data_IF_248782471378
#
_entry.id   IF_248782471378
#
_cell.length_a   1.000
_cell.length_b   1.000
_cell.length_c   1.000
_cell.angle_alpha   90.00
_cell.angle_beta   90.00
_cell.angle_gamma   90.00
#
_symmetry.space_group_name_H-M   'P 1'
#
loop_
_entity.id
_entity.type
_entity.pdbx_description
1 polymer ?
#
# COMPACT_ATOMS: atom_id res chain seq x y z
N UNK A 1 36.92 30.66 8.48
CA UNK A 1 34.92 31.04 8.58
C UNK A 1 34.42 30.15 7.43
N UNK A 2 33.48 29.65 8.76
CA UNK A 2 32.58 28.18 8.58
C UNK A 2 31.44 28.60 8.38
N UNK A 3 30.95 28.73 7.22
CA UNK A 3 29.46 28.97 6.96
C UNK A 3 28.61 27.94 7.56
N UNK A 4 28.04 28.14 8.51
CA UNK A 4 26.60 26.61 9.50
C UNK A 4 25.55 27.21 8.64
N UNK A 5 25.35 26.13 7.16
CA UNK A 5 24.22 26.14 6.40
C UNK A 5 23.10 25.65 7.67
N UNK A 6 22.08 27.00 8.06
CA UNK A 6 20.93 26.26 8.78
C UNK A 6 19.91 26.18 7.90
N UNK A 7 19.96 24.67 7.05
CA UNK A 7 18.92 23.94 6.55
C UNK A 7 18.08 23.65 8.12
N UNK A 8 16.53 24.34 8.36
CA UNK A 8 15.70 23.81 9.10
C UNK A 8 15.43 22.25 9.05
N UNK A 9 15.59 21.82 10.00
CA UNK A 9 15.50 19.84 9.87
C UNK A 9 13.68 19.75 9.45
N UNK A 10 12.94 19.98 9.05
CA UNK A 10 12.02 19.40 8.66
C UNK A 10 12.19 17.53 9.07
N UNK A 11 11.34 17.36 9.79
CA UNK A 11 11.58 15.72 9.90
C UNK A 11 11.43 15.01 8.83
N UNK A 12 12.42 14.01 9.12
CA UNK A 12 12.81 13.23 7.45
C UNK A 12 11.66 12.41 7.01
N UNK A 13 11.58 11.80 6.39
CA UNK A 13 10.88 10.57 5.86
C UNK A 13 10.45 9.77 6.89
N UNK A 14 11.47 8.97 7.41
CA UNK A 14 10.81 8.05 8.63
C UNK A 14 10.67 8.34 9.85
N UNK A 15 10.64 9.84 9.93
CA UNK A 15 9.64 10.06 11.31
C UNK A 15 8.65 10.39 11.06
N UNK A 16 8.09 10.94 9.64
CA UNK A 16 6.65 11.50 9.44
C UNK A 16 6.03 9.38 9.48
N UNK A 17 6.57 8.74 8.78
CA UNK A 17 6.29 7.68 8.59
C UNK A 17 5.92 6.90 10.40
N UNK A 18 7.06 7.30 11.34
CA UNK A 18 6.68 6.40 12.74
C UNK A 18 5.57 7.41 13.44
N UNK A 19 5.35 8.24 13.25
CA UNK A 19 4.74 8.84 13.60
C UNK A 19 2.95 8.60 13.23
N UNK A 20 2.49 8.24 11.63
CA UNK A 20 1.73 8.03 11.13
C UNK A 20 1.55 6.31 11.53
N UNK A 21 2.29 5.56 11.75
CA UNK A 21 2.22 4.41 12.41
C UNK A 21 1.85 4.24 13.80
N UNK A 22 2.30 5.21 14.79
CA UNK A 22 2.14 5.49 16.29
C UNK A 22 0.73 5.79 16.05
N UNK A 23 -0.21 6.87 15.25
CA UNK A 23 -1.12 6.97 15.20
C UNK A 23 -2.30 6.02 14.37
N UNK A 24 -1.76 5.45 13.77
CA UNK A 24 -2.65 3.86 12.84
C UNK A 24 -2.83 3.17 14.25
N UNK A 25 -1.68 2.79 14.83
CA UNK A 25 -1.60 1.86 15.92
C UNK A 25 -2.86 2.44 17.58
N UNK A 26 -2.98 3.38 17.31
CA UNK A 26 -3.54 3.77 18.38
C UNK A 26 -5.77 4.13 18.06
N UNK A 27 -5.76 4.14 17.15
CA UNK A 27 -7.35 3.81 16.37
C UNK A 27 -7.54 2.31 16.25
N UNK A 28 -8.77 2.40 16.77
CA UNK A 28 -9.77 1.56 16.91
C UNK A 28 -9.85 1.14 15.36
N UNK A 29 -10.12 -0.15 15.24
CA UNK A 29 -9.94 -0.79 13.79
C UNK A 29 -11.11 -0.20 12.70
N UNK A 30 -12.42 -0.29 13.71
CA UNK A 30 -13.94 0.04 13.27
C UNK A 30 -13.43 1.66 12.70
N UNK A 31 -13.19 2.60 13.35
CA UNK A 31 -12.78 3.99 13.13
C UNK A 31 -11.98 3.72 12.03
N UNK A 32 -10.80 3.08 12.01
CA UNK A 32 -9.83 2.87 11.01
C UNK A 32 -10.11 3.07 9.60
N UNK A 33 -11.41 1.66 9.66
CA UNK A 33 -11.97 1.75 8.46
C UNK A 33 -12.82 2.38 7.82
N UNK A 34 -14.09 3.05 8.45
CA UNK A 34 -14.49 3.80 8.54
C UNK A 34 -14.41 5.44 7.80
N UNK A 35 -12.79 5.22 8.49
CA UNK A 35 -11.85 6.88 7.93
C UNK A 35 -11.13 6.45 6.75
N UNK A 36 -10.89 5.17 6.14
CA UNK A 36 -10.66 4.96 4.93
C UNK A 36 -11.74 5.52 3.76
N UNK A 37 -13.05 4.92 4.37
CA UNK A 37 -14.31 4.93 3.21
C UNK A 37 -14.14 6.49 3.36
N UNK A 38 -14.24 7.10 3.81
CA UNK A 38 -14.55 8.81 4.63
C UNK A 38 -13.57 9.43 3.40
N UNK A 39 -12.29 9.55 3.31
CA UNK A 39 -11.15 10.16 3.23
C UNK A 39 -10.92 9.34 1.72
N UNK A 40 -11.46 8.22 1.57
CA UNK A 40 -11.83 7.77 -0.03
C UNK A 40 -12.49 8.89 -0.88
N UNK A 41 -13.75 8.78 -0.25
CA UNK A 41 -14.96 9.55 -0.89
C UNK A 41 -14.10 11.09 -1.35
N UNK A 42 -13.98 11.74 -0.10
CA UNK A 42 -13.49 13.39 -0.12
C UNK A 42 -12.06 13.26 -1.05
N UNK A 43 -11.21 12.21 -1.02
CA UNK A 43 -9.84 12.30 -1.72
C UNK A 43 -10.52 11.95 -2.96
N UNK A 44 -11.42 11.53 -3.66
CA UNK A 44 -12.04 11.40 -5.38
C UNK A 44 -12.49 13.06 -5.76
N UNK A 45 -13.34 13.95 -4.34
CA UNK A 45 -13.87 14.95 -4.77
C UNK A 45 -12.94 16.41 -4.90
N UNK A 46 -11.82 16.23 -4.04
CA UNK A 46 -10.36 16.96 -3.40
C UNK A 46 -9.75 16.84 -4.95
N UNK A 47 -9.32 15.47 -5.14
CA UNK A 47 -7.86 15.35 -5.91
C UNK A 47 -8.51 15.06 -7.51
N UNK A 48 -8.87 16.36 -8.13
CA UNK A 48 -9.70 16.28 -9.42
C UNK A 48 -8.73 15.80 -10.39
N UNK A 49 -7.64 15.64 -10.43
CA UNK A 49 -6.37 15.23 -11.36
C UNK A 49 -6.29 13.79 -11.31
N UNK A 50 -5.50 13.34 -10.40
CA UNK A 50 -5.71 12.01 -10.23
C UNK A 50 -6.64 11.22 -10.40
N UNK A 51 -8.41 12.23 -9.90
CA UNK A 51 -9.50 11.31 -10.48
C UNK A 51 -9.52 10.63 -12.07
N UNK A 52 -9.13 12.28 -12.66
CA UNK A 52 -9.26 11.67 -13.99
C UNK A 52 -7.88 11.11 -14.16
N UNK A 53 -6.76 10.96 -13.52
CA UNK A 53 -6.08 9.93 -14.32
C UNK A 53 -6.56 8.27 -13.85
N UNK A 54 -7.57 8.00 -12.94
CA UNK A 54 -7.84 6.74 -12.45
C UNK A 54 -9.06 6.83 -13.29
N UNK A 55 -10.11 7.45 -13.84
CA UNK A 55 -11.07 7.20 -14.67
C UNK A 55 -10.29 6.93 -16.16
N UNK A 56 -9.38 7.62 -16.42
CA UNK A 56 -8.85 7.36 -17.81
C UNK A 56 -7.97 5.85 -18.01
N UNK A 57 -7.55 5.47 -16.62
CA UNK A 57 -7.36 3.53 -16.60
C UNK A 57 -8.38 2.68 -16.28
N UNK A 58 -9.67 3.48 -15.85
CA UNK A 58 -10.44 2.33 -15.45
C UNK A 58 -11.35 2.19 -17.21
N UNK A 59 -11.26 3.08 -17.71
CA UNK A 59 -11.65 3.21 -19.36
C UNK A 59 -11.29 2.17 -19.88
N UNK A 60 -9.88 2.28 -19.85
CA UNK A 60 -8.58 0.93 -20.56
C UNK A 60 -9.16 -0.21 -20.09
N UNK A 61 -9.30 -0.97 -18.91
CA UNK A 61 -9.46 -1.94 -18.01
C UNK A 61 -10.75 -2.28 -18.47
N UNK A 62 -12.06 -1.09 -18.47
CA UNK A 62 -13.48 -1.53 -17.70
C UNK A 62 -14.07 -0.52 -19.03
N UNK A 63 -13.69 -0.54 -20.44
CA UNK A 63 -15.11 0.29 -21.64
C UNK A 63 -16.06 0.22 -21.18
N UNK A 64 -16.93 -1.25 -21.03
CA UNK A 64 -18.28 -1.05 -21.00
C UNK A 64 -19.03 -0.54 -19.88
N UNK A 65 -18.43 0.06 -18.86
CA UNK A 65 -18.94 0.70 -17.63
C UNK A 65 -19.96 2.26 -18.20
N UNK A 66 -21.07 1.73 -17.74
CA UNK A 66 -21.83 3.01 -17.71
C UNK A 66 -21.24 4.52 -16.97
N UNK A 67 -21.50 5.71 -17.39
CA UNK A 67 -21.12 6.79 -16.55
C UNK A 67 -21.06 6.68 -15.11
N UNK A 68 -22.37 6.19 -14.40
CA UNK A 68 -22.52 5.36 -13.08
C UNK A 68 -21.75 4.54 -12.70
N UNK A 69 -21.74 4.03 -13.67
CA UNK A 69 -20.47 2.55 -12.94
C UNK A 69 -19.16 3.13 -12.58
N UNK A 70 -18.91 3.51 -13.94
CA UNK A 70 -17.56 4.12 -13.69
C UNK A 70 -17.40 4.87 -12.31
N UNK A 71 -18.38 5.92 -12.26
CA UNK A 71 -18.20 6.77 -11.14
C UNK A 71 -18.03 6.24 -9.65
N UNK A 72 -18.81 4.66 -9.70
CA UNK A 72 -18.43 4.08 -8.67
C UNK A 72 -17.42 2.95 -8.91
N UNK A 73 -16.55 2.84 -9.75
CA UNK A 73 -15.27 2.06 -9.94
C UNK A 73 -14.65 3.37 -9.15
N UNK A 74 -14.02 4.49 -10.10
CA UNK A 74 -13.36 5.47 -9.85
C UNK A 74 -13.18 6.07 -7.82
N UNK A 75 -14.34 5.85 -7.53
CA UNK A 75 -14.69 5.68 -5.75
C UNK A 75 -13.86 4.89 -5.24
N UNK A 76 -14.07 3.52 -5.57
CA UNK A 76 -14.26 2.34 -4.78
C UNK A 76 -12.73 2.16 -5.24
N UNK A 77 -11.97 3.01 -6.04
CA UNK A 77 -10.35 3.15 -6.13
C UNK A 77 -9.83 3.71 -4.87
N UNK A 78 -10.09 4.67 -5.05
CA UNK A 78 -9.87 6.32 -4.01
C UNK A 78 -9.81 5.46 -2.31
N UNK A 79 -11.18 4.61 -2.36
CA UNK A 79 -11.67 4.60 -0.96
C UNK A 79 -10.33 2.90 -0.55
N UNK A 80 -10.30 1.92 -2.01
CA UNK A 80 -8.97 0.83 -1.47
C UNK A 80 -8.00 1.38 -1.49
N UNK A 81 -7.50 2.75 -2.05
CA UNK A 81 -5.80 3.68 -1.48
C UNK A 81 -5.90 4.12 -0.38
N UNK A 82 -6.97 4.47 0.05
CA UNK A 82 -6.65 5.07 1.36
C UNK A 82 -7.02 3.45 2.54
N UNK A 83 -7.70 3.12 1.97
CA UNK A 83 -7.19 1.43 2.95
C UNK A 83 -6.49 1.25 3.03
N UNK A 84 -5.55 0.85 1.65
CA UNK A 84 -4.29 0.21 1.81
C UNK A 84 -3.40 1.31 2.78
N UNK A 85 -2.87 2.13 2.68
CA UNK A 85 -2.81 3.52 3.57
C UNK A 85 -2.52 3.54 5.21
N UNK A 86 -3.96 2.98 5.56
CA UNK A 86 -4.50 2.75 7.03
C UNK A 86 -3.96 1.79 7.46
N UNK A 87 -4.27 0.81 6.51
CA UNK A 87 -3.45 -1.01 6.60
C UNK A 87 -2.17 -1.19 7.21
N UNK A 88 -1.42 -0.46 6.19
CA UNK A 88 0.26 -0.52 5.93
C UNK A 88 0.22 0.51 7.45
N UNK A 89 0.38 1.73 7.93
CA UNK A 89 0.17 2.27 9.00
C UNK A 89 0.37 1.51 10.37
N UNK A 90 -1.05 0.64 10.13
CA UNK A 90 -1.04 0.10 11.04
C UNK A 90 -1.19 -1.36 10.98
N UNK A 91 0.10 -1.65 10.29
CA UNK A 91 0.65 -3.62 10.11
C UNK A 91 1.68 -3.56 11.42
N UNK A 92 2.53 -2.53 11.71
CA UNK A 92 3.12 -2.72 12.66
C UNK A 92 2.59 -3.31 14.19
N UNK A 93 1.34 -2.89 14.67
CA UNK A 93 0.65 -3.35 16.15
C UNK A 93 0.13 -4.88 15.19
N UNK A 94 -0.11 -5.37 14.10
CA UNK A 94 -0.64 -6.63 14.06
C UNK A 94 -0.05 -7.58 14.33
N UNK A 95 -0.24 -8.64 14.93
CA UNK A 95 0.12 -9.97 16.05
C UNK A 95 -0.17 -10.90 14.39
N UNK A 96 0.82 -12.14 14.95
CA UNK A 96 0.70 -13.10 13.32
C UNK A 96 -0.54 -13.89 13.18
N UNK A 97 -1.40 -14.17 14.75
CA UNK A 97 -2.95 -14.32 14.46
C UNK A 97 -3.47 -13.30 13.71
N UNK A 98 -3.34 -11.98 14.02
CA UNK A 98 -4.63 -11.12 12.80
C UNK A 98 -3.92 -10.93 11.21
N UNK A 99 -2.37 -11.44 10.98
CA UNK A 99 -1.95 -11.10 9.34
C UNK A 99 -2.47 -12.42 9.29
N UNK A 100 -2.49 -13.39 10.24
CA UNK A 100 -3.10 -15.34 9.12
C UNK A 100 -4.99 -14.90 9.21
N UNK A 101 -5.74 -14.40 10.22
CA UNK A 101 -6.69 -14.26 10.06
C UNK A 101 -7.58 -13.08 8.87
N UNK A 102 -7.03 -12.50 8.69
CA UNK A 102 -6.79 -11.46 7.53
C UNK A 102 -6.40 -11.84 5.75
N UNK A 103 -5.56 -12.87 5.93
CA UNK A 103 -4.90 -13.26 4.51
C UNK A 103 -5.90 -15.00 4.09
N UNK A 104 -6.18 -14.40 2.88
CA UNK A 104 -6.14 -16.07 1.96
C UNK A 104 -5.84 -16.28 1.39
N UNK A 105 -5.20 -17.77 0.87
CA UNK A 105 -4.52 -18.00 -0.14
C UNK A 105 -4.62 -18.97 -1.08
N UNK A 106 -4.29 -18.39 -2.67
CA UNK A 106 -4.36 -19.38 -3.47
C UNK A 106 -3.63 -19.53 -4.16
N UNK A 107 -3.32 -20.74 -4.48
CA UNK A 107 -1.69 -21.15 -5.63
C UNK A 107 -0.24 -21.48 -4.68
N UNK A 108 -0.36 -21.23 -3.59
CA UNK A 108 0.84 -21.55 -2.39
C UNK A 108 1.37 -22.36 -2.90
N UNK A 109 1.06 -23.79 -3.58
CA UNK A 109 1.70 -24.44 -3.64
C UNK A 109 2.71 -24.20 -4.90
N UNK A 110 2.97 -23.40 -5.54
CA UNK A 110 3.65 -23.12 -6.76
C UNK A 110 4.53 -22.59 -5.95
N UNK A 111 4.90 -22.02 -4.84
CA UNK A 111 5.92 -21.36 -4.17
C UNK A 111 6.42 -22.17 -3.51
N UNK A 112 5.87 -23.09 -2.31
CA UNK A 112 6.61 -24.14 -1.98
C UNK A 112 7.24 -24.88 -3.05
N UNK A 113 6.53 -25.52 -4.22
CA UNK A 113 7.06 -26.57 -5.33
C UNK A 113 8.37 -25.84 -5.85
N UNK A 114 8.46 -24.16 -5.99
CA UNK A 114 9.78 -23.48 -6.58
C UNK A 114 10.63 -23.54 -5.61
N UNK A 115 10.66 -23.14 -4.24
CA UNK A 115 12.04 -23.28 -3.14
C UNK A 115 11.90 -24.63 -2.49
N UNK A 116 11.38 -25.70 -2.78
CA UNK A 116 12.03 -27.29 -3.11
C UNK A 116 13.15 -27.39 -3.96
N UNK A 117 12.44 -26.96 -5.27
CA UNK A 117 13.97 -26.86 -6.45
C UNK A 117 15.43 -26.34 -5.74
N UNK A 118 15.83 -25.49 -4.71
CA UNK A 118 16.61 -25.07 -4.15
C UNK A 118 17.29 -23.78 -5.33
N UNK A 119 16.65 -23.04 -5.96
CA UNK A 119 16.51 -21.70 -6.98
C UNK A 119 15.95 -20.82 -6.08
N UNK A 120 15.22 -20.84 -5.00
CA UNK A 120 14.79 -19.72 -5.11
C UNK A 120 13.04 -19.05 -5.77
N UNK A 121 12.38 -18.08 -5.47
CA UNK A 121 11.21 -17.92 -6.29
C UNK A 121 11.21 -16.31 -5.96
N UNK A 122 10.84 -16.03 -7.57
CA UNK A 122 11.13 -14.81 -7.89
C UNK A 122 8.95 -13.90 -7.75
N UNK A 123 8.35 -13.48 -7.16
CA UNK A 123 7.10 -12.98 -7.00
C UNK A 123 7.00 -11.70 -7.58
N UNK A 124 6.68 -11.80 -9.18
CA UNK A 124 6.41 -10.47 -9.80
C UNK A 124 4.86 -10.04 -8.96
N UNK A 125 4.54 -8.77 -8.85
CA UNK A 125 3.27 -8.15 -8.21
C UNK A 125 3.16 -7.12 -8.96
N UNK A 126 1.73 -6.95 -9.11
CA UNK A 126 1.30 -5.66 -9.50
C UNK A 126 1.37 -4.92 -8.25
N UNK A 127 1.23 -3.22 -8.27
CA UNK A 127 0.76 -2.46 -7.53
C UNK A 127 -0.98 -2.06 -7.25
N UNK A 128 -1.47 -3.51 -6.73
CA UNK A 128 -2.76 -3.99 -6.68
C UNK A 128 -2.71 -4.56 -5.09
N UNK A 129 -3.92 -4.11 -4.67
CA UNK A 129 -4.08 -4.47 -3.09
C UNK A 129 -3.06 -4.18 -1.89
N UNK A 130 -2.75 -4.79 -0.43
CA UNK A 130 -1.97 -4.46 -0.06
C UNK A 130 -0.97 -5.43 -0.17
N UNK A 131 -0.23 -5.21 -1.06
CA UNK A 131 1.73 -6.29 -0.92
C UNK A 131 2.37 -6.47 0.00
N UNK A 132 2.40 -5.72 0.86
CA UNK A 132 3.07 -5.89 2.07
C UNK A 132 2.55 -6.99 3.06
N UNK A 133 0.95 -6.82 2.94
CA UNK A 133 0.41 -8.29 3.36
C UNK A 133 1.45 -9.11 3.62
N UNK A 134 1.07 -9.79 2.06
CA UNK A 134 1.12 -10.90 1.69
C UNK A 134 3.12 -11.16 2.02
N UNK A 135 3.96 -9.91 1.98
CA UNK A 135 4.98 -10.23 2.62
C UNK A 135 5.34 -10.22 3.87
N UNK A 136 4.44 -10.01 4.72
CA UNK A 136 4.07 -10.03 6.09
C UNK A 136 3.91 -11.55 6.52
N UNK A 137 2.77 -11.92 5.67
CA UNK A 137 2.55 -13.39 5.77
C UNK A 137 3.35 -14.34 5.57
N UNK A 138 4.05 -14.46 4.72
CA UNK A 138 5.45 -14.69 4.40
C UNK A 138 6.28 -15.56 5.59
N UNK A 139 7.02 -14.27 5.82
CA UNK A 139 7.70 -14.18 6.92
C UNK A 139 7.10 -14.70 7.65
N UNK A 140 5.71 -14.65 8.47
CA UNK A 140 5.41 -15.06 9.56
C UNK A 140 5.36 -16.93 9.70
N UNK A 141 5.37 -17.74 8.67
CA UNK A 141 5.55 -18.43 7.69
C UNK A 141 7.10 -19.25 7.78
N UNK A 142 8.13 -18.15 7.98
CA UNK A 142 9.15 -18.55 8.25
C UNK A 142 9.88 -18.52 6.55
N UNK A 143 9.20 -17.78 5.87
CA UNK A 143 10.41 -17.16 4.50
C UNK A 143 10.60 -16.34 4.86
N UNK A 144 12.20 -16.42 3.67
CA UNK A 144 13.21 -14.86 3.90
C UNK A 144 12.38 -13.78 2.87
N UNK A 145 12.49 -12.45 2.53
CA UNK A 145 11.87 -12.52 1.65
C UNK A 145 13.14 -10.88 1.31
N UNK A 146 13.26 -10.99 0.20
CA UNK A 146 14.08 -9.48 -0.33
C UNK A 146 13.29 -8.72 -1.20
N UNK A 147 13.43 -7.43 -1.15
CA UNK A 147 12.67 -6.34 -1.62
C UNK A 147 13.56 -5.33 -2.45
N UNK A 148 13.49 -4.74 -4.02
CA UNK A 148 13.70 -3.99 -4.33
C UNK A 148 13.41 -2.86 -4.35
N UNK A 149 13.67 -1.18 -3.68
CA UNK A 149 13.13 -0.51 -3.41
C UNK A 149 13.95 0.90 -4.55
N UNK A 150 13.07 2.13 -5.10
CA UNK A 150 13.61 2.75 -5.52
C UNK A 150 14.09 3.64 -4.77
N UNK A 151 15.20 4.33 -4.84
CA UNK A 151 15.68 5.50 -3.65
C UNK A 151 14.99 6.93 -4.01
N UNK A 152 14.85 7.10 -2.80
CA UNK A 152 13.72 8.52 -2.77
C UNK A 152 14.85 9.53 -3.17
N UNK A 153 14.47 10.12 -4.23
CA UNK A 153 14.98 11.89 -4.44
C UNK A 153 16.08 11.82 -4.91
N UNK A 154 16.91 11.11 -6.45
CA UNK A 154 17.75 11.41 -7.00
C UNK A 154 17.80 11.81 -8.51
N UNK A 155 17.85 12.92 -8.80
CA UNK A 155 17.66 13.16 -10.24
C UNK A 155 18.40 12.03 -11.32
N UNK A 156 17.42 11.50 -11.94
CA UNK A 156 17.69 10.48 -13.27
C UNK A 156 17.68 10.78 -14.46
N UNK A 157 19.01 11.91 -14.13
CA UNK A 157 19.64 12.58 -15.93
C UNK A 157 20.25 11.42 -16.32
N UNK A 158 20.19 10.48 -17.00
CA UNK A 158 21.01 9.87 -17.89
C UNK A 158 20.72 10.22 -19.28
#
# INVERSE_FOLDING_TARGET
>A
MAERDSRTRTAGPGVAFRLASLFGAAVPDVVAHGAALGMGGFGALAMRNERKLVERHQRRVSPHLSALQMQRRINDAFQSYMRYYVETFRMPIFTPREIEAGFSVEGFSHIEAGLAQGKGVILALPHIGGWEWAGRWLIERGHQLSAVVEAGGGDVSR
#
